data_IF_755744949001
#
_entry.id   IF_755744949001
#
_cell.length_a   1.000
_cell.length_b   1.000
_cell.length_c   1.000
_cell.angle_alpha   90.00
_cell.angle_beta   90.00
_cell.angle_gamma   90.00
#
_symmetry.space_group_name_H-M   'P 1'
#
loop_
_entity.id
_entity.type
_entity.pdbx_description
1 polymer ?
#
# COMPACT_ATOMS: atom_id res chain seq x y z
N UNK A 1 -60.03 26.62 0.59
CA UNK A 1 -58.84 25.57 -0.29
C UNK A 1 -59.43 24.54 -0.91
N UNK A 2 -59.68 24.11 -1.89
CA UNK A 2 -60.34 22.66 -2.18
C UNK A 2 -58.64 21.58 -2.27
N UNK A 3 -58.60 20.66 -1.45
CA UNK A 3 -57.15 19.92 -1.95
C UNK A 3 -57.59 18.85 -3.11
N UNK A 4 -56.63 18.58 -4.40
CA UNK A 4 -56.96 17.47 -5.12
C UNK A 4 -56.11 16.26 -4.47
N UNK A 5 -57.04 15.03 -4.35
CA UNK A 5 -56.33 13.81 -4.18
C UNK A 5 -56.38 13.00 -5.09
N UNK A 6 -56.17 13.29 -6.34
CA UNK A 6 -55.39 12.88 -7.79
C UNK A 6 -54.39 11.64 -7.04
N UNK A 7 -53.72 10.28 -7.74
CA UNK A 7 -52.48 10.00 -7.93
C UNK A 7 -51.55 11.17 -8.33
N UNK A 8 -50.59 11.56 -8.11
CA UNK A 8 -49.52 12.20 -8.64
C UNK A 8 -48.50 11.10 -9.48
N UNK A 9 -48.22 11.44 -10.99
CA UNK A 9 -46.84 10.65 -11.74
C UNK A 9 -46.27 10.11 -10.78
N UNK A 10 -45.59 8.64 -10.93
CA UNK A 10 -44.58 9.11 -9.72
C UNK A 10 -43.30 9.40 -10.42
N UNK A 11 -42.00 9.87 -9.72
CA UNK A 11 -40.80 10.36 -9.65
C UNK A 11 -40.06 9.28 -9.80
N UNK A 12 -38.89 9.38 -11.15
CA UNK A 12 -38.36 8.58 -11.53
C UNK A 12 -36.68 9.52 -11.33
N UNK A 13 -35.99 8.40 -10.14
CA UNK A 13 -34.76 9.49 -10.05
C UNK A 13 -33.44 8.65 -11.20
N UNK A 14 -33.56 9.95 -11.86
CA UNK A 14 -32.26 9.35 -12.59
C UNK A 14 -30.92 9.55 -12.13
N UNK A 15 -29.95 8.56 -11.83
CA UNK A 15 -29.00 8.15 -11.62
C UNK A 15 -27.70 9.22 -12.53
N UNK A 16 -26.78 9.36 -12.68
CA UNK A 16 -25.69 9.40 -12.98
C UNK A 16 -25.47 8.45 -13.80
N UNK A 17 -24.84 8.35 -15.06
CA UNK A 17 -23.85 7.42 -15.72
C UNK A 17 -22.70 7.61 -15.79
N UNK A 18 -22.39 6.18 -15.60
CA UNK A 18 -20.58 6.03 -14.53
C UNK A 18 -19.89 6.67 -16.08
N UNK A 19 -18.68 7.43 -15.88
CA UNK A 19 -18.03 7.65 -17.12
C UNK A 19 -17.40 6.59 -17.85
N UNK A 20 -16.88 6.88 -18.78
CA UNK A 20 -16.36 6.08 -19.60
C UNK A 20 -14.79 5.74 -19.34
N UNK A 21 -14.48 4.30 -19.27
CA UNK A 21 -12.94 3.52 -18.92
C UNK A 21 -12.38 3.74 -19.87
N UNK A 22 -10.75 4.58 -20.36
CA UNK A 22 -9.90 4.07 -20.89
C UNK A 22 -9.95 2.13 -21.48
N UNK A 23 -9.14 2.17 -22.55
CA UNK A 23 -8.94 1.11 -22.59
C UNK A 23 -7.62 0.41 -21.47
N UNK A 24 -8.32 -0.61 -21.41
CA UNK A 24 -7.69 -1.75 -20.79
C UNK A 24 -5.86 -1.86 -21.25
N UNK A 25 -5.66 -1.94 -22.60
CA UNK A 25 -4.43 -2.22 -22.69
C UNK A 25 -3.51 -1.17 -22.57
N UNK A 26 -4.10 0.34 -22.66
CA UNK A 26 -3.22 1.78 -22.13
C UNK A 26 -2.64 1.54 -20.97
N UNK A 27 -3.65 1.12 -19.79
CA UNK A 27 -3.07 1.10 -18.62
C UNK A 27 -2.54 0.33 -18.35
N UNK A 28 -2.46 -1.26 -19.16
CA UNK A 28 -1.63 -2.04 -18.69
C UNK A 28 -0.06 -1.86 -19.40
N UNK A 29 0.26 -1.22 -20.16
CA UNK A 29 1.65 -0.77 -20.95
C UNK A 29 1.91 0.44 -20.45
N UNK A 30 1.14 1.20 -19.90
CA UNK A 30 1.78 2.10 -18.85
C UNK A 30 2.15 1.53 -17.05
N UNK A 31 1.42 0.60 -16.87
CA UNK A 31 1.70 0.14 -15.83
C UNK A 31 3.13 -0.66 -15.69
N UNK A 32 3.33 -1.76 -16.82
CA UNK A 32 4.40 -2.21 -17.09
C UNK A 32 5.85 -1.36 -17.20
N UNK A 33 5.92 -0.44 -17.92
CA UNK A 33 6.50 0.51 -18.01
C UNK A 33 6.69 1.53 -16.70
N UNK A 34 6.12 1.33 -15.98
CA UNK A 34 6.61 2.00 -14.40
C UNK A 34 7.05 1.34 -13.08
N UNK A 35 6.63 -0.42 -14.08
CA UNK A 35 7.57 -1.33 -13.39
C UNK A 35 8.80 -1.82 -13.72
N UNK A 36 9.00 -1.06 -14.68
CA UNK A 36 9.93 -1.72 -15.48
C UNK A 36 11.68 -0.81 -15.01
N UNK A 37 11.64 -0.04 -14.37
CA UNK A 37 13.03 0.65 -13.72
C UNK A 37 12.96 0.04 -12.47
N UNK A 38 12.74 -0.78 -11.56
CA UNK A 38 12.83 -1.83 -10.78
C UNK A 38 13.24 -3.09 -10.69
N UNK A 39 12.40 -3.37 -12.00
CA UNK A 39 13.38 -4.69 -12.64
C UNK A 39 14.21 -4.71 -13.55
N UNK A 40 14.91 -3.96 -13.98
CA UNK A 40 16.00 -3.49 -13.93
C UNK A 40 17.01 -3.35 -13.20
N UNK A 41 17.07 -2.55 -12.00
CA UNK A 41 17.49 -2.34 -10.88
C UNK A 41 17.79 -3.84 -10.14
N UNK A 42 16.63 -5.01 -10.43
CA UNK A 42 17.12 -6.03 -9.60
C UNK A 42 18.00 -6.81 -10.74
N UNK A 43 17.89 -6.52 -11.65
CA UNK A 43 18.83 -7.86 -12.66
C UNK A 43 20.21 -6.80 -12.93
N UNK A 44 20.02 -5.98 -12.50
CA UNK A 44 21.46 -4.72 -12.30
C UNK A 44 22.43 -5.60 -10.89
N UNK A 45 21.58 -5.49 -10.07
CA UNK A 45 22.17 -6.09 -8.55
C UNK A 45 22.78 -7.72 -8.94
N UNK A 46 21.99 -8.48 -9.23
CA UNK A 46 22.02 -10.27 -9.73
C UNK A 46 23.63 -9.94 -10.58
N UNK A 47 23.75 -8.72 -11.44
CA UNK A 47 24.80 -9.08 -12.00
C UNK A 47 26.22 -8.76 -11.35
N UNK A 48 25.41 -7.33 -10.58
CA UNK A 48 26.86 -7.15 -9.94
C UNK A 48 27.11 -7.90 -8.35
N UNK A 49 26.21 -8.57 -8.34
CA UNK A 49 26.51 -8.95 -7.13
C UNK A 49 26.04 -8.59 -5.51
N UNK A 50 25.75 -9.29 -4.52
CA UNK A 50 25.38 -8.95 -3.28
C UNK A 50 26.14 -9.21 -2.20
N UNK A 51 26.98 -8.24 -1.42
CA UNK A 51 27.78 -8.57 -0.56
C UNK A 51 27.26 -8.25 0.93
N UNK A 52 27.07 -8.96 1.45
CA UNK A 52 26.51 -9.40 2.66
C UNK A 52 27.43 -9.43 3.88
N UNK A 53 28.47 -9.74 4.14
CA UNK A 53 29.88 -9.89 4.73
C UNK A 53 30.08 -8.37 5.89
N UNK A 54 29.35 -7.84 5.87
CA UNK A 54 29.54 -6.87 7.17
C UNK A 54 28.11 -6.58 7.86
N UNK A 55 27.13 -7.54 7.77
CA UNK A 55 25.95 -7.75 8.54
C UNK A 55 26.40 -8.02 9.96
N UNK A 56 25.85 -6.46 10.88
CA UNK A 56 26.00 -6.97 12.08
C UNK A 56 24.87 -7.31 12.72
N UNK A 57 25.10 -9.08 13.32
CA UNK A 57 23.24 -9.36 14.11
C UNK A 57 24.11 -9.18 15.35
N UNK A 58 22.82 -9.11 15.96
CA UNK A 58 21.46 -9.63 15.89
C UNK A 58 20.64 -8.16 14.78
N UNK A 59 21.21 -7.08 15.36
CA UNK A 59 20.16 -5.90 15.06
C UNK A 59 19.91 -5.46 13.42
N UNK A 60 20.76 -6.16 12.78
CA UNK A 60 20.47 -6.01 11.26
C UNK A 60 19.48 -6.86 11.08
N UNK A 61 18.80 -8.10 11.69
CA UNK A 61 18.04 -8.76 11.44
C UNK A 61 16.67 -8.21 11.88
N UNK A 62 16.55 -7.82 13.61
CA UNK A 62 16.05 -6.94 13.84
C UNK A 62 15.08 -5.87 13.42
N UNK A 63 16.26 -4.74 12.69
CA UNK A 63 15.61 -3.76 12.08
C UNK A 63 14.82 -4.33 10.36
N UNK A 64 15.53 -4.82 9.63
CA UNK A 64 14.94 -5.30 8.59
C UNK A 64 13.49 -6.32 8.63
N UNK A 65 13.48 -7.19 9.46
CA UNK A 65 12.16 -7.89 9.97
C UNK A 65 10.90 -6.80 10.24
N UNK A 66 11.55 -6.09 11.13
CA UNK A 66 10.48 -4.91 11.61
C UNK A 66 10.22 -4.07 10.51
N UNK A 67 11.27 -3.42 9.40
CA UNK A 67 10.54 -2.96 8.58
C UNK A 67 9.90 -3.43 7.43
N UNK A 68 10.02 -4.84 7.27
CA UNK A 68 9.18 -5.81 6.09
C UNK A 68 7.97 -6.10 6.78
N UNK A 69 7.76 -5.94 7.77
CA UNK A 69 6.87 -5.81 8.63
C UNK A 69 5.87 -4.87 8.55
N UNK A 70 6.51 -3.19 8.70
CA UNK A 70 6.37 -2.35 8.59
C UNK A 70 5.26 -1.85 7.20
N UNK A 71 6.39 -2.73 5.95
CA UNK A 71 5.70 -2.51 4.83
C UNK A 71 4.30 -3.53 4.34
N UNK A 72 4.67 -4.45 4.83
CA UNK A 72 3.41 -6.04 5.01
C UNK A 72 2.18 -5.35 5.86
N UNK A 73 2.38 -4.63 6.77
CA UNK A 73 1.18 -3.83 7.47
C UNK A 73 0.71 -2.71 6.58
N UNK A 74 0.99 -1.72 5.65
CA UNK A 74 0.69 -0.95 4.73
C UNK A 74 0.26 -1.59 3.18
N UNK A 75 0.69 -2.75 3.19
CA UNK A 75 0.06 -3.33 1.98
C UNK A 75 -1.24 -4.13 2.09
N UNK A 76 -1.27 -4.75 3.86
CA UNK A 76 -2.41 -5.13 4.64
C UNK A 76 -3.47 -4.12 4.36
N UNK A 77 -3.16 -3.03 5.00
CA UNK A 77 -4.37 -2.13 5.27
C UNK A 77 -4.65 -1.71 3.65
N UNK A 78 -4.23 -1.60 2.41
CA UNK A 78 -4.76 -1.00 1.62
C UNK A 78 -4.91 -1.88 0.48
N UNK A 79 -4.73 -2.86 0.66
CA UNK A 79 -5.60 -4.26 -0.10
C UNK A 79 -6.59 -5.01 0.64
N UNK A 80 -6.41 -4.87 1.73
CA UNK A 80 -7.57 -5.46 2.64
C UNK A 80 -7.83 -4.38 3.60
N UNK A 81 -9.28 -3.82 3.46
CA UNK A 81 -10.10 -3.12 4.32
C UNK A 81 -10.32 -3.17 5.62
N UNK A 82 -10.33 -4.74 6.31
CA UNK A 82 -10.59 -5.08 7.04
C UNK A 82 -9.88 -4.52 8.45
N UNK A 83 -8.65 -3.76 8.33
CA UNK A 83 -7.77 -3.26 9.48
C UNK A 83 -8.39 -1.73 9.32
N UNK A 84 -9.25 -0.95 10.21
CA UNK A 84 -9.27 0.54 10.18
C UNK A 84 -8.00 1.37 10.65
N UNK A 85 -8.46 2.51 10.41
CA UNK A 85 -6.98 3.33 10.78
C UNK A 85 -6.27 3.48 12.13
N UNK A 86 -7.40 3.72 12.92
CA UNK A 86 -6.77 3.45 14.31
C UNK A 86 -5.92 2.02 14.82
N UNK A 87 -6.63 0.84 14.32
CA UNK A 87 -5.85 -0.42 14.35
C UNK A 87 -4.47 -0.36 13.61
N UNK A 88 -4.19 0.50 12.33
CA UNK A 88 -2.93 0.35 11.78
C UNK A 88 -2.01 1.29 12.41
N UNK A 89 -2.42 2.53 12.69
CA UNK A 89 -1.48 2.98 14.12
C UNK A 89 -1.46 2.47 15.33
N UNK A 90 -2.30 1.54 15.90
CA UNK A 90 -1.44 0.72 16.76
C UNK A 90 -0.79 0.10 16.76
N UNK A 91 -0.88 -1.10 15.81
CA UNK A 91 0.60 -2.02 14.98
C UNK A 91 1.43 -1.47 14.58
N UNK A 92 1.30 -0.25 13.88
CA UNK A 92 2.28 0.83 13.38
C UNK A 92 3.33 0.78 14.77
N UNK A 93 2.75 1.33 15.90
CA UNK A 93 3.64 2.23 17.09
C UNK A 93 4.30 0.76 17.18
N UNK A 94 3.57 -0.15 17.66
CA UNK A 94 4.25 -1.50 18.04
C UNK A 94 5.32 -2.24 17.30
N UNK A 95 4.93 -2.01 16.52
CA UNK A 95 6.12 -2.50 15.26
C UNK A 95 7.10 -1.18 15.25
N UNK A 96 6.92 -0.63 15.12
CA UNK A 96 7.91 0.58 15.26
C UNK A 96 8.46 0.87 16.28
N UNK A 97 7.95 1.02 17.10
CA UNK A 97 8.86 1.27 18.11
C UNK A 97 9.70 0.09 18.57
N UNK A 98 9.85 -1.37 17.84
CA UNK A 98 10.99 -2.14 18.20
C UNK A 98 11.69 -1.73 17.00
N UNK A 99 11.26 -1.59 15.40
CA UNK A 99 12.04 -1.54 14.23
C UNK A 99 13.09 0.02 14.96
N UNK A 100 12.43 0.72 15.34
CA UNK A 100 13.74 2.21 15.92
C UNK A 100 14.55 1.86 16.77
N UNK A 101 13.97 0.89 17.82
CA UNK A 101 15.12 0.33 18.86
C UNK A 101 16.43 -0.31 18.22
N UNK A 102 15.91 -1.75 17.31
CA UNK A 102 16.64 -2.15 16.75
C UNK A 102 17.85 -1.33 15.38
N UNK A 103 17.21 -0.14 15.08
CA UNK A 103 17.67 1.09 14.10
C UNK A 103 18.57 1.60 14.73
N UNK A 104 17.82 2.25 15.70
CA UNK A 104 19.21 2.36 16.48
C UNK A 104 20.04 1.67 16.94
N UNK A 105 20.26 0.91 17.09
CA UNK A 105 21.54 -0.25 18.17
C UNK A 105 22.70 -0.54 16.71
N UNK A 106 21.67 -0.58 15.21
CA UNK A 106 22.42 -0.97 14.38
C UNK A 106 23.24 0.48 13.77
N UNK A 107 22.70 1.55 14.03
CA UNK A 107 23.14 2.48 13.35
C UNK A 107 23.91 3.40 14.45
N UNK A 108 24.14 3.50 15.25
CA UNK A 108 24.40 3.76 16.31
C UNK A 108 25.71 3.31 16.34
N UNK A 109 27.23 3.68 15.68
CA UNK A 109 28.25 3.80 16.27
C UNK A 109 28.70 3.61 17.78
#
# INVERSE_FOLDING_TARGET
MKFNYEKLPEIQHQFQVSDSRPPVIVSDVFSAICAAPLLILLFLWFRVGFNFGNMKFPWTLGFHTGLSAIFGLYASHWLRSDTDMFETLKWLALIGSLTLFCGNRLLKR
#
